data_IF_365950168121
#
_entry.id   IF_365950168121
#
_cell.length_a   1.000
_cell.length_b   1.000
_cell.length_c   1.000
_cell.angle_alpha   90.00
_cell.angle_beta   90.00
_cell.angle_gamma   90.00
#
_symmetry.space_group_name_H-M   'P 1'
#
loop_
_entity.id
_entity.type
_entity.pdbx_description
1 polymer ?
#
# COMPACT_ATOMS: atom_id res chain seq x y z
N UNK A 1 23.61 14.55 -12.81
CA UNK A 1 22.98 13.06 -12.24
C UNK A 1 21.75 13.56 -12.61
N UNK A 2 20.61 13.55 -13.33
CA UNK A 2 19.42 13.45 -13.50
C UNK A 2 18.79 12.23 -14.23
N UNK A 3 17.63 11.59 -13.07
CA UNK A 3 16.18 11.92 -13.72
C UNK A 3 15.45 12.07 -12.84
N UNK A 4 15.24 12.78 -13.62
CA UNK A 4 13.74 14.05 -13.32
C UNK A 4 12.08 13.11 -13.17
N UNK A 5 11.53 12.42 -12.66
CA UNK A 5 10.32 12.11 -12.55
C UNK A 5 10.26 12.28 -10.80
N UNK A 6 9.02 13.13 -10.27
CA UNK A 6 8.14 14.25 -11.18
C UNK A 6 7.95 15.07 -9.96
N UNK A 7 8.46 16.55 -10.31
CA UNK A 7 8.28 17.18 -9.05
C UNK A 7 6.60 18.19 -9.09
N UNK A 8 5.99 17.50 -8.21
CA UNK A 8 4.56 17.09 -8.05
C UNK A 8 4.45 16.24 -6.86
N UNK A 9 5.12 16.09 -5.76
CA UNK A 9 4.25 15.54 -4.43
C UNK A 9 2.83 15.77 -3.99
N UNK A 10 2.10 15.27 -4.88
CA UNK A 10 1.03 15.11 -4.28
C UNK A 10 0.68 13.91 -3.30
N UNK A 11 0.42 14.75 -2.01
CA UNK A 11 -0.09 13.89 -0.98
C UNK A 11 0.88 12.18 -0.80
N UNK A 12 1.27 12.65 0.16
CA UNK A 12 2.46 11.38 0.99
C UNK A 12 1.89 10.26 0.97
N UNK A 13 1.86 9.12 -0.56
CA UNK A 13 1.68 8.18 -0.60
C UNK A 13 3.08 7.47 -0.59
N UNK A 14 3.17 5.94 -0.37
CA UNK A 14 4.23 5.35 -0.62
C UNK A 14 3.98 3.90 -0.85
N UNK A 15 5.14 2.66 -1.78
CA UNK A 15 4.79 1.80 -2.32
C UNK A 15 4.74 0.64 -0.95
N UNK A 16 3.92 -0.30 -0.76
CA UNK A 16 3.93 -1.08 -0.08
C UNK A 16 4.45 -2.67 -0.26
N UNK A 17 5.79 -3.08 0.67
CA UNK A 17 6.45 -4.02 0.51
C UNK A 17 5.65 -5.89 0.07
N UNK A 18 5.41 -6.10 -0.92
CA UNK A 18 4.53 -6.91 -1.35
C UNK A 18 5.09 -8.28 -1.94
N UNK A 19 6.84 -8.30 -1.32
CA UNK A 19 7.66 -8.99 -1.78
C UNK A 19 7.26 -10.41 -0.89
N UNK A 20 6.36 -11.02 0.01
CA UNK A 20 6.24 -11.91 0.52
C UNK A 20 4.81 -12.23 1.17
N UNK A 21 3.87 -11.18 -0.20
CA UNK A 21 2.40 -11.73 0.46
C UNK A 21 2.61 -13.58 -0.24
N UNK A 22 3.47 -14.29 0.60
CA UNK A 22 3.20 -15.95 0.32
C UNK A 22 1.48 -15.62 0.45
N UNK A 23 -0.14 -16.60 0.39
CA UNK A 23 -1.10 -16.74 0.70
C UNK A 23 -1.45 -16.22 2.19
N UNK A 24 -0.52 -16.55 3.34
CA UNK A 24 -0.08 -16.41 4.76
C UNK A 24 0.16 -14.49 5.01
N UNK A 25 -0.60 -14.10 5.54
CA UNK A 25 -0.97 -12.62 6.23
C UNK A 25 -0.98 -12.91 7.80
N UNK A 26 0.39 -11.99 8.38
CA UNK A 26 0.62 -12.57 9.77
C UNK A 26 -1.00 -11.47 10.48
N UNK A 27 -1.60 -12.07 11.35
CA UNK A 27 -2.51 -11.67 12.26
C UNK A 27 -2.30 -10.62 13.30
N UNK A 28 -1.36 -9.82 12.91
CA UNK A 28 -0.50 -8.59 13.37
C UNK A 28 -1.71 -7.51 13.13
N UNK A 29 -2.45 -6.56 13.53
CA UNK A 29 -3.34 -5.53 13.57
C UNK A 29 -2.20 -4.38 13.43
N UNK A 30 -2.35 -3.62 12.31
CA UNK A 30 -1.59 -2.81 11.35
C UNK A 30 -2.14 -1.83 11.03
N UNK A 31 -3.41 -1.17 11.14
CA UNK A 31 -4.12 -0.91 9.75
C UNK A 31 -3.54 0.22 8.92
N UNK A 32 -3.55 0.28 7.44
CA UNK A 32 -2.81 1.24 6.81
C UNK A 32 -4.07 1.62 5.67
N UNK A 33 -4.41 3.25 5.03
CA UNK A 33 -4.92 3.63 4.69
C UNK A 33 -4.76 3.47 2.93
N UNK A 34 -5.15 2.63 1.77
CA UNK A 34 -5.03 2.26 0.76
C UNK A 34 -5.12 4.46 0.13
N UNK A 35 -4.23 4.38 -1.17
CA UNK A 35 -4.81 5.69 -1.99
C UNK A 35 -6.33 5.60 -2.91
N UNK A 36 -6.75 4.12 -2.57
CA UNK A 36 -8.51 3.95 -2.66
C UNK A 36 -9.15 4.64 -2.25
N UNK A 37 -8.78 4.92 -0.63
CA UNK A 37 -9.30 5.54 0.51
C UNK A 37 -10.32 4.30 1.63
N UNK A 38 -9.46 2.51 1.24
CA UNK A 38 -10.11 1.49 1.45
C UNK A 38 -8.56 1.43 3.02
N UNK A 39 -9.17 1.08 4.22
CA UNK A 39 -8.65 0.60 5.30
C UNK A 39 -8.43 -0.89 5.17
N UNK A 40 -7.11 -0.74 4.95
CA UNK A 40 -6.51 -2.75 4.75
C UNK A 40 -6.13 -3.05 6.73
N UNK A 41 -6.43 -4.06 7.13
CA UNK A 41 -5.85 -4.62 8.57
C UNK A 41 -4.31 -4.53 8.80
N UNK A 42 -3.39 -4.82 7.61
CA UNK A 42 -2.10 -4.43 7.40
C UNK A 42 -1.62 -4.56 6.43
N UNK A 43 -0.13 -4.50 5.76
CA UNK A 43 -0.02 -4.33 4.76
C UNK A 43 0.50 -5.40 4.01
N UNK A 44 0.31 -6.53 4.63
CA UNK A 44 -0.10 -8.07 3.45
C UNK A 44 -1.50 -7.49 3.01
N UNK A 45 -2.30 -7.50 3.72
CA UNK A 45 -3.34 -7.48 3.45
C UNK A 45 -4.09 -6.33 2.12
N UNK A 46 -3.41 -5.54 2.32
CA UNK A 46 -3.37 -4.67 1.04
C UNK A 46 -2.84 -5.18 -0.39
N UNK A 47 -1.41 -6.02 -0.08
CA UNK A 47 -1.05 -6.39 -1.35
C UNK A 47 -1.67 -7.72 -1.68
N UNK A 48 -2.21 -8.34 -1.02
CA UNK A 48 -3.54 -9.41 -0.92
C UNK A 48 -4.55 -8.57 -1.96
N UNK A 49 -5.25 -7.67 -1.50
CA UNK A 49 -5.87 -7.15 -2.51
C UNK A 49 -5.47 -6.40 -3.52
N UNK A 50 -3.86 -5.96 -3.69
CA UNK A 50 -3.93 -5.69 -5.29
C UNK A 50 -3.27 -7.04 -5.92
N UNK A 51 -2.72 -8.13 -6.18
CA UNK A 51 -2.78 -9.30 -6.37
C UNK A 51 -4.20 -10.08 -6.81
N UNK A 52 -5.49 -9.51 -5.87
CA UNK A 52 -6.42 -10.57 -6.43
C UNK A 52 -7.13 -9.13 -7.40
N UNK A 53 -7.12 -8.28 -7.30
CA UNK A 53 -7.99 -7.09 -8.23
C UNK A 53 -7.02 -6.59 -9.23
N UNK A 54 -5.29 -7.49 -9.45
CA UNK A 54 -4.63 -6.43 -10.47
C UNK A 54 -4.23 -4.53 -10.32
N UNK A 55 -4.62 -4.07 -8.91
CA UNK A 55 -4.35 -2.86 -8.91
C UNK A 55 -3.48 -2.09 -8.12
N UNK A 56 -2.66 -1.42 -8.72
CA UNK A 56 -1.35 -0.77 -8.08
C UNK A 56 -2.00 0.62 -7.20
N UNK A 57 -2.07 0.10 -5.66
CA UNK A 57 -2.54 0.31 -4.66
C UNK A 57 -1.36 0.98 -3.62
N UNK A 58 -1.40 2.15 -3.31
CA UNK A 58 0.10 3.03 -2.82
C UNK A 58 -0.92 3.10 -0.94
N UNK A 59 0.13 2.99 0.06
CA UNK A 59 -0.38 3.40 1.14
C UNK A 59 -0.09 5.19 1.02
N UNK A 60 -1.62 5.53 1.59
CA UNK A 60 -1.84 6.88 1.91
C UNK A 60 -1.51 7.42 3.55
N UNK A 61 -2.08 6.74 4.00
CA UNK A 61 -1.15 6.73 5.72
C UNK A 61 -1.04 5.54 6.42
N UNK A 62 -0.44 5.56 7.73
CA UNK A 62 -0.77 4.63 8.32
C UNK A 62 -1.66 4.61 9.59
N UNK A 63 -2.32 3.77 9.73
CA UNK A 63 -3.81 3.97 10.51
C UNK A 63 -4.97 3.49 9.41
N UNK A 64 -5.86 3.46 9.95
CA UNK A 64 -7.17 3.52 9.09
C UNK A 64 -7.38 4.85 8.74
N UNK A 65 -7.93 4.80 6.98
CA UNK A 65 -8.69 6.34 6.32
C UNK A 65 -9.50 6.48 7.25
#
# INVERSE_FOLDING_TARGET
>A
KGLFLSLFSSFFCYKPNCKYSSNICPMNYSPVCGTNGITYSNECMLCAAIKASNTNILIRKQGQC
#
